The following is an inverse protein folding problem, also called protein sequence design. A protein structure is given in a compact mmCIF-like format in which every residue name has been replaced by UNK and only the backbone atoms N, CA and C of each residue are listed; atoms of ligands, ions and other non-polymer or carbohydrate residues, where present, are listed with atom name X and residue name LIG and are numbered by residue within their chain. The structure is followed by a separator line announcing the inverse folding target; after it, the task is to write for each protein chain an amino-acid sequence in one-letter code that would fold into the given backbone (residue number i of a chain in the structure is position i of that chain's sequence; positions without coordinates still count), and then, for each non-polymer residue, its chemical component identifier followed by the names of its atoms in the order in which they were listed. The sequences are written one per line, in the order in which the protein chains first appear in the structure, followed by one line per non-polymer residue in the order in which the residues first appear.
data_IF_813586375884
#
_entry.id   IF_813586375884
#
_cell.length_a   1.000
_cell.length_b   1.000
_cell.length_c   1.000
_cell.angle_alpha   90.00
_cell.angle_beta   90.00
_cell.angle_gamma   90.00
#
_symmetry.space_group_name_H-M   'P 1'
#
loop_
_entity.id
_entity.type
_entity.pdbx_description
1 polymer ?
#
# COMPACT_ATOMS: atom_id res chain seq x y z
N UNK A 1 76.38 30.26 -61.79
CA UNK A 1 75.96 31.70 -61.90
C UNK A 1 74.97 32.07 -60.49
N UNK A 2 75.91 32.60 -59.22
CA UNK A 2 76.88 33.12 -58.91
C UNK A 2 76.30 34.52 -58.34
N UNK A 3 76.89 34.69 -56.95
CA UNK A 3 76.21 35.66 -56.57
C UNK A 3 74.71 35.33 -55.16
N UNK A 4 74.69 36.41 -54.38
CA UNK A 4 75.22 36.78 -53.16
C UNK A 4 74.23 37.40 -52.27
N UNK A 5 74.36 37.88 -50.81
CA UNK A 5 75.51 37.96 -49.66
C UNK A 5 74.62 37.89 -48.87
N UNK A 6 75.62 37.73 -47.52
CA UNK A 6 75.46 38.01 -46.01
C UNK A 6 75.58 39.81 -45.05
N UNK A 7 74.00 39.24 -44.63
CA UNK A 7 74.51 40.49 -43.58
C UNK A 7 73.70 40.33 -41.78
N UNK A 8 74.95 40.69 -40.65
CA UNK A 8 74.25 40.54 -39.48
C UNK A 8 75.09 41.79 -38.73
N UNK A 9 75.31 42.25 -37.49
CA UNK A 9 74.49 41.23 -36.23
C UNK A 9 73.34 42.53 -35.67
N UNK A 10 72.86 42.33 -34.59
CA UNK A 10 73.87 42.08 -33.11
C UNK A 10 72.42 42.42 -32.12
N UNK A 11 71.97 42.26 -31.04
CA UNK A 11 73.27 42.16 -30.11
C UNK A 11 72.55 40.30 -29.83
N UNK A 12 72.82 39.48 -28.17
CA UNK A 12 73.03 40.19 -26.96
C UNK A 12 71.86 40.83 -26.17
N UNK A 13 71.74 40.39 -24.54
CA UNK A 13 72.51 39.32 -23.96
C UNK A 13 71.85 38.59 -22.59
N UNK A 14 72.09 37.56 -22.08
CA UNK A 14 71.85 37.10 -21.00
C UNK A 14 70.19 36.38 -20.48
N UNK A 15 70.29 35.66 -19.84
CA UNK A 15 70.98 34.74 -18.74
C UNK A 15 70.61 33.65 -18.20
N UNK A 16 71.57 32.23 -17.50
CA UNK A 16 70.48 31.75 -16.73
C UNK A 16 70.17 30.85 -16.52
N UNK A 17 70.40 29.47 -16.68
CA UNK A 17 69.10 28.14 -16.34
C UNK A 17 69.60 26.97 -15.34
N UNK A 18 68.82 26.46 -14.72
CA UNK A 18 69.17 25.14 -13.72
C UNK A 18 67.45 24.55 -14.02
N UNK A 19 67.82 23.73 -13.00
CA UNK A 19 66.73 22.41 -13.24
C UNK A 19 66.62 21.55 -12.02
N UNK A 20 65.99 20.52 -11.73
CA UNK A 20 64.69 20.61 -11.47
C UNK A 20 64.19 20.51 -9.72
N UNK A 21 62.59 20.09 -9.54
CA UNK A 21 62.64 19.44 -8.29
C UNK A 21 60.86 19.35 -8.48
N UNK A 22 60.70 17.95 -8.38
CA UNK A 22 59.12 17.21 -7.76
C UNK A 22 58.08 18.11 -7.05
N UNK A 23 57.09 17.68 -7.15
CA UNK A 23 55.80 17.44 -6.16
C UNK A 23 55.23 18.07 -5.61
N UNK A 24 54.12 18.93 -5.38
CA UNK A 24 52.54 18.69 -4.64
C UNK A 24 51.71 18.86 -5.20
N UNK A 25 50.23 19.04 -5.73
CA UNK A 25 49.20 18.63 -6.04
C UNK A 25 48.11 19.01 -4.93
N UNK A 26 48.19 20.50 -4.65
CA UNK A 26 46.70 21.21 -3.72
C UNK A 26 45.52 21.32 -4.32
N UNK A 27 44.57 20.55 -4.29
CA UNK A 27 43.62 21.08 -3.37
C UNK A 27 43.27 22.60 -2.98
N UNK A 28 42.76 23.28 -3.63
CA UNK A 28 41.28 24.15 -3.46
C UNK A 28 40.29 24.15 -4.19
N UNK A 29 39.33 23.47 -4.07
CA UNK A 29 37.58 24.30 -3.87
C UNK A 29 37.32 24.83 -5.02
N UNK A 30 36.43 24.29 -6.02
CA UNK A 30 35.69 25.07 -6.80
C UNK A 30 34.38 24.29 -5.84
N UNK A 31 33.35 25.91 -6.18
CA UNK A 31 32.20 25.91 -5.23
C UNK A 31 31.05 25.12 -6.27
N UNK A 32 30.37 24.25 -5.33
CA UNK A 32 29.05 23.96 -5.69
C UNK A 32 28.33 24.40 -5.47
N UNK A 33 27.56 25.33 -5.87
CA UNK A 33 26.84 26.16 -5.77
C UNK A 33 25.49 25.72 -5.92
N UNK A 34 24.94 25.32 -4.27
CA UNK A 34 23.97 24.43 -3.93
C UNK A 34 22.33 25.44 -4.35
N UNK A 35 21.98 25.49 -5.76
CA UNK A 35 21.24 26.24 -5.81
C UNK A 35 19.90 25.48 -6.44
N UNK A 36 19.83 24.10 -6.65
CA UNK A 36 18.55 23.05 -7.13
C UNK A 36 17.38 23.63 -5.96
N UNK A 37 16.95 24.14 -7.17
CA UNK A 37 15.11 24.68 -6.65
C UNK A 37 14.50 23.26 -6.63
N UNK A 38 14.53 22.93 -5.02
CA UNK A 38 13.88 21.99 -4.51
C UNK A 38 12.34 22.11 -4.83
N UNK A 39 11.82 22.47 -5.98
CA UNK A 39 10.40 22.73 -6.36
C UNK A 39 9.52 20.87 -5.82
N UNK A 40 9.43 20.98 -4.39
CA UNK A 40 8.88 20.33 -3.34
C UNK A 40 6.98 20.21 -3.65
N UNK A 41 7.11 19.69 -5.02
CA UNK A 41 5.72 19.28 -5.59
C UNK A 41 5.48 18.12 -4.66
N UNK A 42 4.14 17.73 -4.23
CA UNK A 42 3.50 16.93 -3.42
C UNK A 42 3.57 15.33 -4.05
N UNK A 43 4.89 15.22 -4.26
CA UNK A 43 5.36 13.28 -4.66
C UNK A 43 4.11 12.46 -3.59
N UNK A 44 3.85 11.48 -3.93
CA UNK A 44 3.20 11.35 -2.83
C UNK A 44 3.50 10.50 -1.41
N UNK A 45 2.15 11.10 -0.82
CA UNK A 45 2.60 10.91 0.65
C UNK A 45 0.97 10.38 1.18
N UNK A 46 0.80 8.93 0.59
CA UNK A 46 -0.40 8.22 0.68
C UNK A 46 0.17 7.40 1.94
N UNK A 47 -0.82 6.32 2.73
CA UNK A 47 -0.83 5.20 3.28
C UNK A 47 -0.38 4.45 2.21
N UNK A 48 -0.02 3.12 2.94
CA UNK A 48 0.20 1.86 2.26
C UNK A 48 -1.32 1.50 2.07
N UNK A 49 -1.57 0.85 0.56
CA UNK A 49 -2.85 0.47 0.16
C UNK A 49 -2.94 -0.92 0.80
N UNK A 50 -3.77 -0.89 2.05
CA UNK A 50 -4.28 -1.74 2.88
C UNK A 50 -5.76 -1.84 3.05
N UNK A 51 -6.04 -3.57 2.52
CA UNK A 51 -7.48 -4.52 2.58
C UNK A 51 -6.87 -5.71 3.61
N UNK A 52 -8.18 -6.06 4.44
CA UNK A 52 -7.89 -7.60 4.85
C UNK A 52 -8.27 -8.39 3.76
N UNK A 53 -8.02 -9.57 3.42
CA UNK A 53 -8.34 -10.41 1.92
C UNK A 53 -8.86 -11.46 2.52
N UNK A 54 -8.69 -11.56 3.61
CA UNK A 54 -9.40 -13.28 4.87
C UNK A 54 -11.15 -13.52 3.40
N UNK A 55 -11.20 -13.96 3.05
CA UNK A 55 -12.68 -14.25 2.41
C UNK A 55 -14.13 -13.83 2.80
N UNK A 56 -14.09 -13.90 4.20
CA UNK A 56 -15.67 -13.15 4.72
C UNK A 56 -14.97 -11.40 4.86
N UNK A 57 -13.96 -11.13 5.32
CA UNK A 57 -14.05 -9.90 5.30
C UNK A 57 -13.41 -8.92 4.62
N UNK A 58 -12.97 -9.18 3.36
CA UNK A 58 -12.24 -9.04 2.07
C UNK A 58 -14.37 -8.43 0.60
N UNK A 59 -15.34 -9.16 2.21
CA UNK A 59 -16.45 -8.36 1.38
C UNK A 59 -17.35 -7.23 1.53
N UNK A 60 -16.48 -6.75 2.96
CA UNK A 60 -17.23 -5.82 3.28
C UNK A 60 -16.30 -4.51 2.69
N UNK A 61 -17.22 -3.28 2.96
CA UNK A 61 -16.83 -1.82 2.15
C UNK A 61 -15.37 -0.98 2.86
N UNK A 62 -14.66 -1.53 3.67
CA UNK A 62 -13.97 -1.32 4.42
C UNK A 62 -12.68 -0.13 3.89
N UNK A 63 -12.58 1.09 4.08
CA UNK A 63 -11.78 1.53 3.34
C UNK A 63 -10.28 1.85 3.98
N UNK A 64 -9.33 1.56 2.64
CA UNK A 64 -8.09 1.78 2.95
C UNK A 64 -7.23 3.14 3.09
N UNK A 65 -6.29 2.74 4.33
CA UNK A 65 -5.41 4.47 4.78
C UNK A 65 -5.36 5.35 3.73
N UNK A 66 -5.82 6.82 3.56
CA UNK A 66 -5.39 7.94 2.83
C UNK A 66 -4.68 8.63 3.46
N UNK A 67 -4.28 9.82 2.06
CA UNK A 67 -3.78 11.12 3.10
C UNK A 67 -4.91 12.00 3.37
N UNK A 68 -5.01 12.61 4.26
CA UNK A 68 -6.33 13.92 4.38
C UNK A 68 -6.28 14.96 4.02
N UNK A 69 -5.29 15.03 2.98
CA UNK A 69 -5.07 16.08 2.33
C UNK A 69 -5.66 16.36 1.03
N UNK A 70 -6.26 17.06 0.10
CA UNK A 70 -6.73 17.17 -1.10
C UNK A 70 -5.68 18.39 -2.09
N UNK A 71 -5.30 17.95 -3.43
CA UNK A 71 -4.69 18.33 -4.15
C UNK A 71 -5.39 19.92 -5.02
N UNK A 72 -4.96 20.44 -5.72
CA UNK A 72 -5.54 21.95 -5.98
C UNK A 72 -6.32 21.03 -7.29
N UNK A 73 -7.51 21.79 -7.03
CA UNK A 73 -8.52 21.92 -8.14
C UNK A 73 -8.42 21.50 -9.37
N UNK A 74 -9.17 20.54 -10.02
CA UNK A 74 -8.50 19.86 -11.11
C UNK A 74 -7.23 18.47 -11.23
N UNK A 75 -6.74 18.71 -10.07
CA UNK A 75 -5.65 17.23 -9.85
C UNK A 75 -6.16 16.14 -9.84
N UNK A 76 -5.57 15.02 -10.52
CA UNK A 76 -5.88 13.80 -10.98
C UNK A 76 -4.81 12.94 -10.39
N UNK A 77 -5.30 11.85 -9.48
CA UNK A 77 -4.45 10.77 -9.06
C UNK A 77 -5.15 9.05 -10.09
N UNK A 78 -4.33 8.59 -10.21
CA UNK A 78 -4.07 7.24 -11.11
C UNK A 78 -3.12 5.94 -9.86
N UNK A 79 -4.02 5.06 -9.37
CA UNK A 79 -3.27 4.18 -8.79
C UNK A 79 -3.88 2.87 -9.42
N UNK A 80 -2.86 1.90 -9.59
CA UNK A 80 -3.25 0.43 -9.99
C UNK A 80 -2.44 -0.71 -8.62
N UNK A 81 -2.88 -0.98 -8.15
CA UNK A 81 -2.87 -2.13 -6.92
C UNK A 81 -3.56 -3.54 -7.08
N UNK A 82 -1.65 -4.38 -6.68
CA UNK A 82 -1.88 -5.70 -6.43
C UNK A 82 -1.45 -5.59 -5.62
N UNK A 83 -2.30 -6.87 -4.57
CA UNK A 83 -2.34 -7.44 -3.51
C UNK A 83 -2.45 -8.62 -3.51
N UNK A 84 -1.71 -10.24 -3.21
CA UNK A 84 -1.70 -11.51 -3.14
C UNK A 84 -1.69 -11.60 -1.58
N UNK A 85 -2.46 -12.97 -1.57
CA UNK A 85 -2.77 -12.76 0.57
C UNK A 85 -3.12 -14.81 -0.09
N UNK A 86 -2.08 -15.64 0.86
CA UNK A 86 -2.49 -16.94 1.23
C UNK A 86 -3.36 -17.10 2.80
N UNK A 87 -4.08 -18.26 2.27
CA UNK A 87 -4.66 -18.45 3.65
C UNK A 87 -4.85 -19.63 3.83
N UNK A 88 -4.08 -20.03 5.37
CA UNK A 88 -4.26 -21.58 5.82
C UNK A 88 -4.72 -21.65 7.38
N UNK A 89 -6.50 -20.94 7.11
CA UNK A 89 -7.07 -20.74 8.98
C UNK A 89 -8.16 -22.25 8.79
N UNK A 90 -7.92 -23.38 9.89
CA UNK A 90 -8.41 -24.55 9.93
C UNK A 90 -8.68 -24.59 11.27
N UNK A 91 -10.32 -23.96 12.15
CA UNK A 91 -11.16 -23.82 13.26
C UNK A 91 -12.34 -25.10 13.37
N UNK A 92 -12.61 -25.19 14.46
CA UNK A 92 -13.57 -26.06 14.99
C UNK A 92 -13.69 -25.21 16.48
N UNK A 93 -15.23 -24.57 16.66
CA UNK A 93 -15.81 -23.81 17.97
C UNK A 93 -16.91 -24.59 18.14
N UNK A 94 -17.13 -25.23 19.35
CA UNK A 94 -18.44 -26.07 19.25
C UNK A 94 -19.29 -26.65 18.62
N UNK A 95 -20.32 -25.50 17.39
CA UNK A 95 -21.12 -26.35 16.90
C UNK A 95 -20.57 -25.54 15.31
N UNK A 96 -19.31 -24.88 15.07
CA UNK A 96 -18.87 -24.04 13.91
C UNK A 96 -17.74 -24.91 13.78
N UNK A 97 -17.52 -24.98 12.64
CA UNK A 97 -16.46 -25.30 11.75
C UNK A 97 -16.10 -24.30 10.44
N UNK A 98 -14.79 -24.20 10.72
CA UNK A 98 -14.24 -23.24 9.33
C UNK A 98 -13.10 -23.46 8.80
N UNK A 99 -13.12 -23.60 7.79
CA UNK A 99 -11.69 -24.08 6.72
C UNK A 99 -11.63 -23.08 5.56
N UNK A 100 -9.99 -22.03 5.34
CA UNK A 100 -9.84 -21.05 4.52
C UNK A 100 -8.88 -22.15 3.55
N UNK A 101 -8.57 -22.59 3.01
CA UNK A 101 -6.94 -22.83 2.44
C UNK A 101 -7.20 -22.18 0.81
N UNK A 102 -5.67 -21.73 0.18
CA UNK A 102 -5.62 -21.26 -0.91
C UNK A 102 -5.32 -19.88 -1.09
N UNK A 103 -5.18 -18.96 -1.97
CA UNK A 103 -4.92 -17.82 -2.67
C UNK A 103 -6.36 -17.15 -2.66
N UNK A 104 -5.91 -15.62 -2.04
CA UNK A 104 -6.42 -14.63 -2.91
C UNK A 104 -5.79 -13.46 -3.92
N UNK A 105 -6.03 -13.44 -4.98
CA UNK A 105 -5.31 -11.97 -5.74
C UNK A 105 -5.90 -11.25 -6.16
N UNK A 106 -6.30 -9.85 -5.50
CA UNK A 106 -6.96 -8.94 -5.74
C UNK A 106 -5.88 -7.81 -6.71
N UNK A 107 -6.33 -7.09 -7.40
CA UNK A 107 -6.40 -6.19 -8.29
C UNK A 107 -7.02 -4.77 -8.62
N UNK A 108 -6.69 -3.78 -7.77
CA UNK A 108 -7.56 -2.59 -7.85
C UNK A 108 -7.10 -1.37 -9.07
N UNK A 109 -8.39 -0.66 -9.80
CA UNK A 109 -7.95 0.41 -9.79
C UNK A 109 -8.16 1.68 -8.96
N UNK A 110 -7.43 2.24 -8.98
CA UNK A 110 -8.29 3.58 -7.73
C UNK A 110 -8.00 4.90 -8.62
N UNK A 111 -9.00 5.85 -9.10
CA UNK A 111 -9.46 7.14 -9.42
C UNK A 111 -9.18 8.13 -8.61
N UNK A 112 -9.05 8.85 -8.06
CA UNK A 112 -8.99 10.61 -7.63
C UNK A 112 -8.94 11.60 -8.14
N UNK A 113 -9.91 12.40 -8.40
CA UNK A 113 -10.04 13.86 -8.45
C UNK A 113 -10.43 15.19 -7.63
N UNK A 114 -9.64 15.88 -7.48
CA UNK A 114 -10.07 16.91 -7.03
C UNK A 114 -10.85 17.85 -7.76
N UNK A 115 -12.66 18.20 -7.12
CA UNK A 115 -13.55 18.60 -7.92
C UNK A 115 -13.01 20.26 -7.23
N UNK A 116 -12.97 20.21 -6.02
CA UNK A 116 -11.89 21.71 -5.85
C UNK A 116 -11.44 21.84 -4.83
N UNK A 117 -10.36 22.69 -4.67
CA UNK A 117 -9.45 22.50 -3.23
C UNK A 117 -9.60 21.95 -2.28
N UNK A 118 -10.55 21.79 -1.68
CA UNK A 118 -11.66 21.18 -0.50
C UNK A 118 -12.49 19.72 -0.57
N UNK A 119 -12.82 19.87 -1.98
CA UNK A 119 -13.57 18.18 -2.18
C UNK A 119 -12.89 17.76 -3.01
N UNK A 120 -12.75 16.07 -2.99
CA UNK A 120 -11.94 15.07 -4.19
C UNK A 120 -13.31 13.96 -3.96
N UNK A 121 -13.07 13.48 -5.17
CA UNK A 121 -14.08 11.98 -5.23
C UNK A 121 -12.53 10.74 -5.58
N UNK A 122 -12.96 9.92 -5.11
CA UNK A 122 -11.90 8.46 -5.20
C UNK A 122 -13.52 7.33 -5.47
N UNK A 123 -12.64 6.82 -6.81
CA UNK A 123 -13.29 5.85 -7.33
C UNK A 123 -12.47 4.62 -7.06
N UNK A 124 -12.84 3.58 -6.26
CA UNK A 124 -12.13 2.24 -7.10
C UNK A 124 -13.27 0.91 -7.73
N UNK A 125 -11.84 0.28 -8.58
CA UNK A 125 -12.49 -1.00 -9.19
C UNK A 125 -11.72 -1.82 -9.01
N UNK A 126 -12.02 -3.15 -8.05
CA UNK A 126 -11.68 -4.37 -8.10
C UNK A 126 -11.77 -5.40 -9.14
N UNK A 127 -11.03 -6.32 -9.18
CA UNK A 127 -11.06 -7.04 -9.71
C UNK A 127 -10.30 -8.67 -8.84
N UNK A 128 -10.74 -9.80 -8.56
CA UNK A 128 -10.41 -10.57 -7.33
C UNK A 128 -10.38 -12.27 -8.20
N UNK A 129 -9.51 -12.92 -7.72
CA UNK A 129 -8.97 -13.92 -8.42
C UNK A 129 -8.86 -15.13 -6.69
N UNK A 130 -9.86 -16.38 -6.77
CA UNK A 130 -9.34 -16.81 -5.73
C UNK A 130 -9.77 -18.38 -6.36
N UNK A 131 -7.94 -19.15 -6.06
CA UNK A 131 -7.49 -20.28 -6.50
C UNK A 131 -6.88 -20.86 -5.37
N UNK A 132 -6.34 -22.28 -6.24
CA UNK A 132 -5.26 -22.68 -5.23
C UNK A 132 -4.17 -22.40 -4.57
N UNK A 133 -3.51 -21.83 -6.03
CA UNK A 133 -2.43 -20.75 -5.88
C UNK A 133 -1.26 -21.52 -6.54
N UNK A 134 0.09 -20.95 -6.31
CA UNK A 134 1.53 -21.78 -6.69
C UNK A 134 2.49 -20.80 -5.56
N UNK A 135 2.22 -20.07 -4.79
CA UNK A 135 2.57 -19.36 -3.50
C UNK A 135 2.86 -20.46 -2.22
N UNK A 136 2.36 -21.61 -1.80
CA UNK A 136 2.62 -22.89 -1.89
C UNK A 136 4.60 -23.14 -1.87
N UNK A 137 4.02 -23.26 -2.88
CA UNK A 137 5.77 -23.64 -3.33
C UNK A 137 7.01 -22.60 -2.84
N UNK A 138 6.64 -21.01 -2.82
CA UNK A 138 7.43 -19.93 -2.36
C UNK A 138 7.41 -19.89 -0.66
N UNK A 139 6.62 -19.86 -0.21
CA UNK A 139 6.47 -19.82 1.31
C UNK A 139 7.06 -21.25 1.99
N UNK A 140 6.64 -22.39 1.53
CA UNK A 140 7.59 -23.59 2.06
C UNK A 140 8.62 -23.18 1.68
N UNK A 141 9.40 -22.99 0.41
CA UNK A 141 10.90 -22.88 0.57
C UNK A 141 11.50 -21.61 1.11
N UNK A 142 10.71 -20.64 1.69
CA UNK A 142 11.13 -19.58 2.49
C UNK A 142 11.29 -19.91 3.82
N UNK A 143 10.63 -21.08 4.14
CA UNK A 143 10.22 -21.43 5.66
C UNK A 143 11.21 -22.44 5.54
N UNK A 144 11.78 -23.40 4.87
CA UNK A 144 13.35 -24.45 4.47
C UNK A 144 14.25 -23.44 4.77
N UNK A 145 14.56 -22.01 3.99
CA UNK A 145 15.53 -21.42 4.14
C UNK A 145 15.90 -20.84 5.39
N UNK A 146 14.56 -20.23 5.89
CA UNK A 146 15.21 -19.71 7.41
C UNK A 146 14.97 -20.82 8.56
N UNK A 147 14.66 -22.00 8.30
CA UNK A 147 14.29 -22.98 9.46
C UNK A 147 12.89 -22.57 10.18
N UNK A 148 12.02 -21.97 9.48
CA UNK A 148 10.85 -21.63 10.50
C UNK A 148 10.04 -22.64 10.52
N UNK A 149 9.22 -22.62 11.81
CA UNK A 149 7.75 -23.45 11.54
C UNK A 149 6.75 -23.34 10.65
N UNK A 150 5.91 -23.95 10.19
CA UNK A 150 4.95 -24.09 8.97
C UNK A 150 3.65 -23.78 9.17
N UNK A 151 3.34 -24.15 10.79
CA UNK A 151 2.19 -24.04 11.27
C UNK A 151 1.49 -25.92 11.25
N UNK A 152 2.37 -26.37 10.23
CA UNK A 152 1.81 -27.70 9.88
C UNK A 152 1.40 -27.62 8.56
N UNK A 153 1.12 -26.75 7.85
CA UNK A 153 0.84 -26.84 6.43
C UNK A 153 1.54 -27.44 5.17
N UNK A 154 2.82 -28.18 6.10
CA UNK A 154 3.10 -28.83 4.96
C UNK A 154 2.53 -30.70 5.12
N UNK A 155 1.39 -30.65 5.77
CA UNK A 155 0.60 -31.55 5.80
C UNK A 155 -1.05 -31.34 5.10
N UNK A 156 -1.19 -30.11 4.70
CA UNK A 156 -2.03 -30.33 3.60
C UNK A 156 -2.18 -30.18 2.43
N UNK A 157 -3.12 -30.60 1.52
CA UNK A 157 -2.88 -30.50 0.17
C UNK A 157 -2.70 -29.17 -0.62
N UNK A 158 -1.20 -29.56 -1.71
CA UNK A 158 -0.70 -28.28 -2.44
C UNK A 158 -1.59 -27.66 -3.15
N UNK A 159 -1.52 -26.50 -3.34
CA UNK A 159 -2.24 -25.50 -4.15
C UNK A 159 -4.12 -26.11 -4.41
N UNK A 160 -4.76 -26.11 -3.37
CA UNK A 160 -5.76 -26.03 -3.06
C UNK A 160 -6.88 -24.86 -2.68
N UNK A 161 -7.86 -24.51 -3.28
CA UNK A 161 -9.20 -23.82 -2.96
C UNK A 161 -9.82 -24.76 -1.97
N UNK A 162 -9.99 -24.35 -0.60
CA UNK A 162 -11.00 -24.90 -0.26
C UNK A 162 -11.50 -23.69 1.08
N UNK A 163 -12.68 -23.16 0.78
CA UNK A 163 -13.11 -21.89 1.93
C UNK A 163 -14.45 -22.56 1.89
N UNK A 164 -14.28 -23.09 3.37
CA UNK A 164 -16.22 -23.69 3.86
C UNK A 164 -16.20 -23.09 5.47
N UNK A 165 -17.12 -22.48 5.77
CA UNK A 165 -17.86 -22.22 7.29
C UNK A 165 -19.20 -23.42 6.86
N UNK A 166 -19.75 -23.65 8.56
CA UNK A 166 -20.59 -24.47 8.78
C UNK A 166 -20.69 -24.19 10.11
N UNK A 167 -22.19 -23.78 10.65
CA UNK A 167 -22.75 -23.15 11.71
C UNK A 167 -24.06 -22.76 11.18
N UNK A 168 -24.11 -21.59 11.51
CA UNK A 168 -25.83 -20.71 11.61
C UNK A 168 -25.97 -20.90 10.00
N UNK A 169 -25.04 -20.31 9.42
CA UNK A 169 -24.96 -20.42 8.24
C UNK A 169 -24.43 -21.60 7.28
N UNK A 170 -24.13 -21.73 6.11
CA UNK A 170 -22.89 -22.34 4.94
C UNK A 170 -22.49 -21.62 4.02
N UNK A 171 -20.96 -21.46 3.80
CA UNK A 171 -20.83 -20.99 2.75
C UNK A 171 -19.32 -22.21 2.03
N UNK A 172 -19.25 -22.42 0.74
CA UNK A 172 -18.81 -23.47 0.02
C UNK A 172 -17.95 -22.92 -0.95
N UNK A 173 -16.72 -22.92 -1.27
CA UNK A 173 -15.98 -22.56 -2.25
C UNK A 173 -14.83 -22.95 -2.46
N UNK A 174 -14.82 -24.00 -3.47
CA UNK A 174 -14.15 -25.19 -3.85
C UNK A 174 -13.89 -25.30 -5.22
N UNK A 175 -14.17 -24.49 -6.94
CA UNK A 175 -13.67 -23.91 -7.78
C UNK A 175 -13.05 -22.44 -7.85
N UNK A 176 -12.24 -22.74 -8.87
CA UNK A 176 -11.48 -21.16 -9.13
C UNK A 176 -12.52 -20.45 -9.52
N UNK A 177 -12.96 -19.34 -8.66
CA UNK A 177 -13.46 -17.92 -9.37
C UNK A 177 -12.89 -16.94 -9.74
N UNK A 178 -13.05 -16.12 -10.55
CA UNK A 178 -12.60 -14.85 -10.76
C UNK A 178 -13.55 -13.45 -11.40
N UNK A 179 -13.82 -12.15 -10.97
CA UNK A 179 -14.45 -11.39 -11.32
C UNK A 179 -14.34 -10.19 -10.94
N UNK A 180 -15.00 -8.97 -11.75
CA UNK A 180 -15.00 -7.87 -11.10
C UNK A 180 -15.42 -7.72 -9.47
N UNK A 181 -15.42 -7.20 -8.46
CA UNK A 181 -15.54 -7.50 -6.82
C UNK A 181 -16.45 -5.89 -7.24
N UNK A 182 -16.75 -5.67 -5.87
CA UNK A 182 -17.99 -4.84 -5.43
C UNK A 182 -17.03 -3.08 -5.38
N UNK A 183 -17.39 -2.05 -6.57
CA UNK A 183 -16.86 -0.98 -6.89
C UNK A 183 -17.19 -0.14 -5.62
N UNK A 184 -16.00 0.77 -5.01
CA UNK A 184 -16.53 1.73 -4.14
C UNK A 184 -15.89 3.45 -5.04
N UNK A 185 -17.02 4.24 -4.16
CA UNK A 185 -17.16 5.66 -4.54
C UNK A 185 -16.71 5.97 -3.04
N UNK A 186 -16.29 7.20 -3.14
CA UNK A 186 -16.29 8.35 -1.82
C UNK A 186 -15.60 9.82 -2.25
N UNK A 187 -16.98 10.31 -1.37
CA UNK A 187 -16.06 12.03 -1.53
C UNK A 187 -15.52 12.16 -0.25
N UNK A 188 -14.14 13.08 -0.30
CA UNK A 188 -13.40 13.82 0.76
C UNK A 188 -13.90 14.91 1.03
N UNK A 189 -14.12 15.65 2.28
CA UNK A 189 -14.11 17.54 2.37
C UNK A 189 -13.34 17.52 3.47
N UNK A 190 -12.21 18.39 3.15
CA UNK A 190 -10.82 18.88 3.25
C UNK A 190 -11.66 19.84 5.12
N UNK A 191 -11.53 19.58 6.12
CA UNK A 191 -12.05 19.91 7.11
C UNK A 191 -10.80 21.40 7.52
N UNK A 192 -9.33 20.78 7.36
CA UNK A 192 -8.10 21.59 7.83
C UNK A 192 -7.20 21.40 6.81
N UNK A 193 -6.71 22.11 6.59
CA UNK A 193 -5.16 22.12 5.97
C UNK A 193 -4.80 23.63 6.60
N UNK A 194 -2.97 23.21 6.88
CA UNK A 194 -2.13 24.26 7.13
C UNK A 194 -0.78 23.74 6.34
N UNK A 195 0.59 24.28 6.93
CA UNK A 195 1.95 23.71 6.61
C UNK A 195 2.38 22.27 7.11
N UNK A 196 1.25 21.67 7.50
CA UNK A 196 2.11 20.91 8.68
C UNK A 196 1.21 19.88 9.01
N UNK A 197 -0.06 20.09 8.90
CA UNK A 197 -1.08 18.82 9.10
C UNK A 197 -2.55 19.11 8.06
N UNK A 198 -3.00 18.48 7.96
CA UNK A 198 -4.49 18.18 7.26
C UNK A 198 -5.85 17.38 7.88
N UNK A 199 -6.75 17.66 7.83
CA UNK A 199 -7.80 16.78 7.88
C UNK A 199 -9.08 16.76 7.55
N UNK A 200 -9.61 15.36 7.57
CA UNK A 200 -10.48 15.48 6.21
C UNK A 200 -12.01 14.54 6.82
N UNK A 201 -13.26 14.81 6.38
CA UNK A 201 -14.04 14.07 6.83
C UNK A 201 -14.34 13.28 5.29
N UNK A 202 -15.02 12.02 5.19
CA UNK A 202 -14.98 11.18 4.09
C UNK A 202 -16.72 10.27 4.26
N UNK A 203 -17.40 10.43 2.93
CA UNK A 203 -18.79 9.35 2.71
C UNK A 203 -18.10 8.62 1.88
N UNK A 204 -18.39 7.46 1.93
CA UNK A 204 -17.97 6.36 1.14
C UNK A 204 -19.23 5.72 0.77
N UNK A 205 -19.37 4.94 -0.23
CA UNK A 205 -20.61 4.05 -0.82
C UNK A 205 -19.68 2.84 -1.19
N UNK A 206 -20.23 1.26 -0.98
CA UNK A 206 -19.62 0.36 -1.82
C UNK A 206 -21.22 -0.15 -2.45
N UNK A 207 -20.79 -0.64 -4.17
CA UNK A 207 -21.66 -0.66 -4.88
C UNK A 207 -21.79 -2.86 -4.93
N UNK A 208 -23.07 -3.53 -4.58
CA UNK A 208 -22.71 -4.54 -4.67
C UNK A 208 -22.42 -4.75 -6.60
N UNK A 209 -21.21 -4.76 -7.25
CA UNK A 209 -21.05 -5.13 -8.51
C UNK A 209 -20.03 -6.38 -8.97
N UNK A 210 -19.66 -7.01 -8.05
CA UNK A 210 -19.08 -8.23 -7.89
C UNK A 210 -20.44 -9.24 -7.55
N UNK A 211 -19.88 -10.76 -7.87
CA UNK A 211 -20.66 -11.66 -7.64
C UNK A 211 -20.31 -12.25 -6.58
N UNK A 212 -21.61 -12.80 -5.49
CA UNK A 212 -21.56 -13.28 -3.65
C UNK A 212 -21.21 -14.97 -4.56
N UNK A 213 -22.22 -15.77 -5.24
CA UNK A 213 -21.96 -16.92 -5.54
C UNK A 213 -19.82 -17.16 -5.59
N UNK A 214 -19.14 -16.33 -6.57
CA UNK A 214 -17.77 -16.48 -6.59
C UNK A 214 -17.19 -15.62 -5.47
N UNK A 215 -17.64 -15.28 -4.47
CA UNK A 215 -16.77 -14.39 -3.33
C UNK A 215 -16.14 -12.99 -3.86
N UNK A 216 -16.56 -12.71 -4.72
CA UNK A 216 -15.98 -11.52 -5.41
C UNK A 216 -16.81 -10.09 -4.75
N UNK A 217 -17.96 -9.98 -4.49
CA UNK A 217 -18.79 -9.16 -3.91
C UNK A 217 -19.48 -10.13 -2.98
N UNK A 218 -20.27 -9.13 -2.42
CA UNK A 218 -21.33 -9.59 -0.78
C UNK A 218 -22.35 -8.94 -1.23
N UNK A 219 -23.16 -9.18 -2.38
CA UNK A 219 -24.74 -9.39 -2.69
C UNK A 219 -25.10 -7.78 -2.92
N UNK A 220 -24.11 -7.12 -2.00
CA UNK A 220 -25.16 -6.04 -1.37
C UNK A 220 -24.25 -4.62 -0.80
N UNK A 221 -24.48 -3.82 -1.11
CA UNK A 221 -24.22 -2.20 -0.54
C UNK A 221 -24.23 -1.62 0.90
N UNK A 222 -22.79 -1.39 0.93
CA UNK A 222 -22.59 -0.68 2.20
C UNK A 222 -22.00 0.53 2.32
N UNK A 223 -22.18 1.42 3.01
CA UNK A 223 -22.20 3.13 3.11
C UNK A 223 -21.49 2.88 4.83
N UNK A 224 -20.43 3.90 4.38
CA UNK A 224 -19.09 4.27 5.49
C UNK A 224 -19.17 5.70 5.78
N UNK A 225 -18.71 6.08 6.95
CA UNK A 225 -18.23 7.67 7.29
C UNK A 225 -16.33 7.55 8.09
N UNK A 226 -15.74 8.39 7.60
CA UNK A 226 -14.81 8.19 8.27
C UNK A 226 -13.76 9.49 8.76
N UNK A 227 -13.30 9.56 9.72
CA UNK A 227 -12.37 10.72 10.11
C UNK A 227 -10.65 10.44 9.81
N UNK A 228 -10.26 11.22 8.82
CA UNK A 228 -8.58 11.15 8.35
C UNK A 228 -7.90 12.61 8.96
N UNK A 229 -6.83 12.19 9.41
CA UNK A 229 -5.76 13.22 9.50
C UNK A 229 -4.54 12.91 8.93
N UNK A 230 -3.40 14.02 8.84
CA UNK A 230 -2.25 13.72 7.94
C UNK A 230 -1.45 14.52 8.72
N UNK A 231 -0.31 14.58 8.59
CA UNK A 231 0.91 15.52 8.93
C UNK A 231 2.60 15.22 9.20
N UNK A 232 3.15 16.25 8.47
CA UNK A 232 4.40 16.53 8.30
C UNK A 232 4.89 16.55 9.86
N UNK A 233 6.76 16.17 10.34
CA UNK A 233 7.46 16.32 11.26
C UNK A 233 6.85 16.03 12.80
N UNK A 234 6.77 15.08 12.80
CA UNK A 234 7.18 14.57 14.32
C UNK A 234 8.29 14.87 14.88
N UNK A 235 8.79 15.96 15.73
CA UNK A 235 9.40 16.47 16.45
C UNK A 235 10.70 17.00 14.79
N UNK A 236 12.01 17.09 15.61
CA UNK A 236 12.85 17.52 14.30
C UNK A 236 13.29 16.25 13.38
N UNK A 237 12.10 15.25 13.31
CA UNK A 237 12.63 14.24 12.31
C UNK A 237 11.88 14.20 11.03
N UNK A 238 12.44 13.51 9.97
CA UNK A 238 11.47 13.91 8.97
C UNK A 238 10.99 12.55 8.59
N UNK A 239 9.65 12.69 9.92
CA UNK A 239 8.69 11.50 9.63
C UNK A 239 7.41 12.33 9.09
N UNK A 240 6.36 11.41 8.56
CA UNK A 240 4.92 11.63 8.62
C UNK A 240 3.99 10.89 9.25
N UNK A 241 2.90 11.39 9.94
CA UNK A 241 2.12 10.40 9.87
C UNK A 241 0.91 10.25 8.98
N UNK A 242 0.10 9.37 9.36
CA UNK A 242 -1.58 9.63 8.62
C UNK A 242 -2.11 8.53 9.78
N UNK A 243 -3.40 9.21 9.63
CA UNK A 243 -4.36 7.95 10.99
C UNK A 243 -6.04 7.78 10.14
N UNK A 244 -6.21 7.79 10.51
CA UNK A 244 -8.14 7.36 10.27
C UNK A 244 -8.85 6.58 11.48
N UNK A 245 -9.99 7.04 11.90
CA UNK A 245 -11.13 6.08 12.15
C UNK A 245 -12.52 6.29 11.49
N UNK A 246 -13.35 5.70 11.78
CA UNK A 246 -14.78 5.25 11.38
C UNK A 246 -15.30 4.16 11.28
N UNK A 247 -16.32 4.23 10.51
CA UNK A 247 -17.75 3.38 10.64
C UNK A 247 -18.31 3.16 10.00
N UNK A 248 -18.67 1.77 9.40
CA UNK A 248 -19.21 1.19 8.39
C UNK A 248 -20.91 1.00 8.46
N UNK A 249 -21.80 0.64 7.92
CA UNK A 249 -22.98 0.24 8.17
C UNK A 249 -22.78 -0.63 6.58
N UNK A 250 -23.21 -2.28 6.69
CA UNK A 250 -22.95 -2.94 6.20
C UNK A 250 -24.08 -3.35 5.54
N UNK A 251 -24.83 -3.72 4.09
CA UNK A 251 -25.14 -4.76 3.61
C UNK A 251 -26.23 -5.66 4.63
N UNK A 252 -26.35 -6.66 3.73
CA UNK A 252 -27.18 -8.11 4.25
C UNK A 252 -26.47 -8.63 3.40
N UNK A 253 -25.19 -10.03 3.29
CA UNK A 253 -24.90 -10.99 2.54
C UNK A 253 -25.77 -12.43 2.86
N UNK A 254 -26.11 -12.77 1.84
CA UNK A 254 -26.73 -13.97 1.82
C UNK A 254 -25.62 -14.93 2.96
N UNK A 255 -24.16 -15.09 2.29
CA UNK A 255 -23.54 -15.96 2.74
C UNK A 255 -22.76 -15.92 4.31
N UNK A 256 -23.55 -15.17 5.13
CA UNK A 256 -23.65 -15.19 6.72
C UNK A 256 -24.47 -14.31 7.42
N UNK A 257 -25.95 -14.31 6.61
CA UNK A 257 -26.80 -14.00 6.94
C UNK A 257 -27.17 -13.90 8.40
N UNK A 258 -27.09 -14.85 9.26
CA UNK A 258 -27.59 -15.23 11.04
C UNK A 258 -26.52 -14.98 11.41
N UNK A 259 -24.87 -14.84 11.49
CA UNK A 259 -24.19 -14.59 11.97
C UNK A 259 -23.54 -12.93 12.05
N UNK A 260 -23.94 -12.41 10.31
CA UNK A 260 -23.04 -11.33 10.16
C UNK A 260 -23.10 -10.00 10.88
N UNK A 261 -22.33 -9.56 11.43
CA UNK A 261 -22.01 -8.03 12.31
C UNK A 261 -22.13 -6.71 11.00
N UNK A 262 -23.02 -5.59 11.21
CA UNK A 262 -23.76 -5.03 10.25
C UNK A 262 -23.00 -3.44 10.97
N UNK A 263 -22.42 -3.51 11.95
CA UNK A 263 -22.35 -2.24 11.92
C UNK A 263 -20.01 -1.90 13.13
N UNK A 264 -19.83 -1.81 12.04
CA UNK A 264 -18.57 -2.42 11.85
C UNK A 264 -17.53 -1.00 12.12
N UNK A 265 -17.03 -1.01 13.15
CA UNK A 265 -16.09 0.00 13.50
C UNK A 265 -14.52 -0.14 12.74
N UNK A 266 -13.76 1.15 12.28
CA UNK A 266 -12.88 0.38 11.63
C UNK A 266 -11.56 2.01 12.21
N UNK A 267 -10.51 1.41 12.05
CA UNK A 267 -9.63 2.29 12.67
C UNK A 267 -7.77 2.22 11.89
N UNK A 268 -6.94 2.87 11.60
CA UNK A 268 -5.61 2.98 11.56
C UNK A 268 -5.11 3.81 11.40
N UNK A 269 -3.36 3.83 11.70
CA UNK A 269 -2.16 4.69 11.69
C UNK A 269 -0.98 4.46 10.62
N UNK A 270 -0.27 5.12 10.54
CA UNK A 270 0.41 5.17 9.90
C UNK A 270 1.87 5.99 9.87
N UNK A 271 3.03 6.11 9.42
CA UNK A 271 4.15 6.41 9.52
C UNK A 271 4.95 6.41 8.71
N UNK A 272 5.43 7.39 7.62
CA UNK A 272 6.10 7.24 6.45
C UNK A 272 7.57 7.88 6.97
N UNK A 273 8.59 7.63 7.46
CA UNK A 273 10.07 7.93 7.24
C UNK A 273 10.75 8.26 5.90
N UNK A 274 10.90 9.43 5.81
CA UNK A 274 11.42 9.86 4.23
C UNK A 274 13.08 9.33 4.71
N UNK A 275 13.59 8.32 4.19
CA UNK A 275 14.89 8.08 4.42
C UNK A 275 15.65 9.14 3.36
N UNK A 276 15.11 9.45 1.97
CA UNK A 276 15.53 10.47 1.33
C UNK A 276 14.71 11.28 0.42
N UNK A 277 14.59 12.46 -0.56
CA UNK A 277 13.59 12.43 -1.23
C UNK A 277 13.02 11.38 -2.07
N UNK A 278 13.86 10.32 -2.49
CA UNK A 278 13.38 8.97 -3.45
C UNK A 278 12.87 7.98 -2.73
N UNK A 279 12.94 7.75 -1.28
CA UNK A 279 12.81 6.73 -0.32
C UNK A 279 12.00 7.34 0.52
N UNK A 280 10.87 6.42 0.76
CA UNK A 280 10.68 6.16 2.40
C UNK A 280 10.51 4.36 2.69
N UNK A 281 10.71 4.18 4.10
CA UNK A 281 10.25 3.26 4.91
C UNK A 281 8.99 3.51 5.18
N UNK A 282 7.89 2.76 5.56
CA UNK A 282 6.75 2.70 5.85
C UNK A 282 6.40 1.67 6.77
N UNK A 283 5.48 2.02 8.22
CA UNK A 283 5.22 1.64 8.66
C UNK A 283 3.57 2.00 9.49
N UNK A 284 2.79 0.45 9.10
CA UNK A 284 1.47 0.78 9.37
C UNK A 284 0.73 -0.05 9.99
N UNK A 285 -0.65 0.42 10.88
CA UNK A 285 -1.36 -0.66 11.43
C UNK A 285 -2.65 -0.29 10.91
N UNK A 286 -3.80 -1.14 10.57
CA UNK A 286 -4.90 -0.98 10.32
C UNK A 286 -5.60 -2.20 11.49
N UNK A 287 -7.32 -1.68 11.90
CA UNK A 287 -7.80 -2.93 12.75
C UNK A 287 -9.55 -2.25 12.29
N UNK A 288 -10.13 -3.26 12.33
CA UNK A 288 -11.36 -3.22 12.16
C UNK A 288 -12.47 -4.12 12.94
N UNK A 289 -13.44 -3.92 13.32
CA UNK A 289 -14.36 -5.16 13.91
C UNK A 289 -14.65 -6.02 13.43
N UNK A 290 -14.68 -7.23 14.42
CA UNK A 290 -15.20 -8.36 13.38
C UNK A 290 -16.12 -8.35 12.34
N UNK A 291 -16.15 -9.39 11.36
CA UNK A 291 -17.33 -9.36 10.59
C UNK A 291 -18.33 -10.11 11.15
N UNK A 292 -18.37 -10.63 12.36
CA UNK A 292 -19.14 -11.50 12.35
C UNK A 292 -19.58 -11.60 13.55
N UNK A 293 -20.61 -12.26 14.27
CA UNK A 293 -20.67 -13.27 15.80
C UNK A 293 -21.05 -14.02 16.27
N UNK A 294 -19.75 -14.94 15.83
CA UNK A 294 -19.00 -15.83 15.94
C UNK A 294 -18.00 -16.52 16.85
N UNK A 295 -18.28 -17.58 17.49
CA UNK A 295 -17.79 -18.61 18.17
C UNK A 295 -15.70 -19.00 17.26
N UNK A 296 -15.91 -18.73 16.34
CA UNK A 296 -14.44 -18.91 15.35
C UNK A 296 -13.89 -17.82 15.45
N UNK A 297 -12.80 -17.88 15.91
CA UNK A 297 -11.72 -16.78 16.37
C UNK A 297 -11.73 -15.87 14.79
N UNK A 298 -11.25 -16.25 13.50
CA UNK A 298 -11.37 -15.74 12.44
C UNK A 298 -11.94 -15.22 11.89
N UNK A 299 -13.63 -15.12 12.73
CA UNK A 299 -14.64 -14.82 11.96
C UNK A 299 -15.39 -13.56 12.84
N UNK A 300 -15.11 -14.08 14.37
CA UNK A 300 -15.31 -13.12 15.59
C UNK A 300 -14.58 -12.48 15.94
N UNK A 301 -13.80 -11.93 15.90
CA UNK A 301 -12.70 -11.67 16.75
C UNK A 301 -12.44 -9.79 15.82
N UNK A 302 -12.01 -9.34 16.37
CA UNK A 302 -11.69 -7.62 15.85
C UNK A 302 -10.36 -8.07 15.25
N UNK A 303 -9.93 -8.14 13.90
CA UNK A 303 -8.87 -7.92 13.40
C UNK A 303 -7.96 -7.18 13.30
N UNK A 304 -6.60 -7.07 13.79
CA UNK A 304 -5.19 -5.70 13.53
C UNK A 304 -4.24 -6.42 12.76
N UNK A 305 -4.05 -6.16 11.87
CA UNK A 305 -3.03 -5.94 10.79
C UNK A 305 -1.75 -4.85 10.87
N UNK A 306 -0.40 -5.69 10.70
CA UNK A 306 0.62 -4.84 11.23
C UNK A 306 1.35 -4.76 9.32
N UNK A 307 1.46 -4.04 8.75
CA UNK A 307 1.99 -3.44 7.11
C UNK A 307 3.04 -2.86 7.37
N UNK A 308 4.66 -3.57 6.61
CA UNK A 308 5.58 -2.73 7.02
C UNK A 308 6.22 -2.28 4.74
N UNK A 309 6.88 -1.19 4.39
CA UNK A 309 6.54 -1.33 3.06
C UNK A 309 7.69 -0.57 2.72
N UNK A 310 8.28 -0.53 1.31
CA UNK A 310 8.60 0.94 1.04
C UNK A 310 8.81 1.36 0.03
N UNK A 311 8.75 2.62 -0.28
CA UNK A 311 8.21 3.42 -1.09
C UNK A 311 9.23 4.06 -1.78
N UNK A 312 8.93 3.66 -3.18
CA UNK A 312 10.14 4.64 -4.58
C UNK A 312 9.51 5.55 -5.07
N UNK A 313 10.12 6.88 -4.89
CA UNK A 313 9.59 7.72 -6.05
C UNK A 313 10.56 8.04 -7.16
N UNK A 314 10.60 7.21 -8.22
CA UNK A 314 11.55 7.07 -9.14
C UNK A 314 10.91 7.94 -10.30
N UNK A 315 10.22 8.45 -10.61
CA UNK A 315 10.19 10.00 -10.53
C UNK A 315 9.11 10.86 -10.96
N UNK A 316 9.21 12.18 -11.40
CA UNK A 316 8.49 13.23 -10.28
C UNK A 316 6.79 13.06 -10.19
N UNK A 317 6.15 12.49 -10.79
CA UNK A 317 4.72 12.31 -11.01
C UNK A 317 4.65 10.72 -10.35
N UNK A 318 5.29 9.98 -10.86
CA UNK A 318 5.56 8.42 -9.93
C UNK A 318 6.21 7.32 -9.04
N UNK A 319 5.25 7.02 -8.42
CA UNK A 319 6.05 6.46 -7.06
C UNK A 319 5.77 4.56 -7.31
N UNK A 320 6.25 3.75 -6.56
CA UNK A 320 6.12 2.38 -6.29
C UNK A 320 6.36 2.45 -4.85
N UNK A 321 5.41 1.26 -4.48
CA UNK A 321 4.94 1.45 -3.24
C UNK A 321 4.84 -0.69 -2.86
N UNK A 322 5.91 -1.02 -2.03
CA UNK A 322 6.38 -2.39 -2.00
C UNK A 322 5.65 -2.78 -0.57
N UNK A 323 4.90 -3.52 0.01
CA UNK A 323 4.52 -3.87 1.22
C UNK A 323 4.39 -5.33 1.50
N UNK A 324 4.57 -5.66 3.14
CA UNK A 324 4.04 -7.29 3.50
C UNK A 324 3.10 -6.87 4.63
N UNK A 325 2.17 -7.16 4.33
CA UNK A 325 0.99 -7.78 5.88
C UNK A 325 0.96 -8.64 6.40
N UNK A 326 1.31 -8.46 7.65
CA UNK A 326 1.25 -9.51 8.90
C UNK A 326 0.25 -9.95 9.61
N UNK A 327 -0.40 -10.45 10.21
CA UNK A 327 -1.50 -10.53 11.08
C UNK A 327 -1.26 -10.35 12.63
N UNK A 328 -1.32 -9.50 13.27
CA UNK A 328 -1.32 -9.54 14.77
C UNK A 328 -2.19 -9.93 15.59
N UNK A 329 -2.97 -10.42 15.08
CA UNK A 329 -4.44 -10.90 15.93
C UNK A 329 -4.49 -12.39 15.02
N UNK A 330 -3.68 -13.01 15.39
CA UNK A 330 -3.87 -14.60 14.65
C UNK A 330 -5.41 -15.20 13.98
N UNK A 331 -5.16 -15.51 13.03
CA UNK A 331 -6.55 -15.93 12.30
C UNK A 331 -7.40 -15.07 12.03
N UNK A 332 -7.30 -13.72 12.16
CA UNK A 332 -7.99 -12.51 11.75
C UNK A 332 -8.16 -11.95 10.28
N UNK A 333 -6.63 -12.26 9.70
CA UNK A 333 -6.35 -12.06 8.70
C UNK A 333 -6.00 -13.31 8.12
N UNK A 334 -5.37 -12.45 6.50
CA UNK A 334 -4.45 -13.73 6.09
C UNK A 334 -3.14 -13.79 6.64
N UNK A 335 -2.36 -15.17 7.01
CA UNK A 335 -1.17 -14.95 7.49
C UNK A 335 -0.10 -14.31 7.04
N UNK A 336 -0.03 -14.38 5.26
CA UNK A 336 0.84 -12.81 4.59
C UNK A 336 -0.05 -12.46 3.68
N UNK A 337 0.35 -11.49 3.52
CA UNK A 337 -0.09 -10.78 2.19
C UNK A 337 0.57 -9.83 1.28
N UNK A 338 1.59 -10.10 0.12
CA UNK A 338 2.50 -9.05 -0.44
C UNK A 338 1.56 -8.33 -1.23
N UNK A 339 2.23 -7.67 -1.55
CA UNK A 339 1.41 -5.74 -2.13
C UNK A 339 2.57 -5.03 -2.84
N UNK A 340 1.81 -4.64 -3.92
CA UNK A 340 2.72 -3.87 -4.69
C UNK A 340 1.57 -2.64 -5.47
N UNK A 341 1.85 -1.10 -5.27
CA UNK A 341 1.42 -0.49 -5.59
C UNK A 341 1.83 0.77 -6.18
N UNK A 342 1.33 1.13 -7.65
CA UNK A 342 2.04 1.53 -8.73
C UNK A 342 1.07 3.00 -8.78
N UNK A 343 1.16 4.41 -8.31
CA UNK A 343 0.93 5.42 -8.21
C UNK A 343 1.40 6.72 -9.54
N UNK A 344 0.32 7.35 -10.10
CA UNK A 344 0.36 8.53 -10.77
C UNK A 344 -0.08 9.52 -10.56
N UNK A 345 0.22 10.69 -10.31
CA UNK A 345 -0.10 12.16 -9.89
C UNK A 345 0.03 12.98 -11.00
N UNK A 346 -1.45 13.57 -11.49
CA UNK A 346 -1.50 14.80 -12.68
C UNK A 346 -1.66 15.91 -11.93
N UNK A 347 -0.91 16.82 -11.57
CA UNK A 347 -1.38 18.39 -11.44
C UNK A 347 -1.62 19.05 -13.22
#
# INVERSE_FOLDING_TARGET
MAMSTAARPVLAQAGCAASPGHRRLSRHALTVLAAAILSSGAQAQEPLYVKNLSPVAGLFGLPSQRNADIGPAGSFGLAAHTSIASHYVSEVRGNEALNLDGETLRVALELRYALTDNWDLQLELPWLDHSGGDLDSLIDNWHDFWGMSDGGRSRAAQDLLDYRYQGSDTFDLRDASSGMGDSTLSLSYRLYHDKAASAALVAGYKFSTGDEDEFTGSGSDDAFVALRFSGDHLADLPLRWHGQMGYLRAGQSELIAHMQERDLWFAGLTVDWLITPAWSLIGQLDAHAAPTDSGIDGLGEDAIMLTVGGRWRFAERWTVDISVVEDVQVETAPDVAFQASLRYRAN
#
